data_IF_397691428235
#
_entry.id   IF_397691428235
#
_cell.length_a   1.000
_cell.length_b   1.000
_cell.length_c   1.000
_cell.angle_alpha   90.00
_cell.angle_beta   90.00
_cell.angle_gamma   90.00
#
_symmetry.space_group_name_H-M   'P 1'
#
loop_
_entity.id
_entity.type
_entity.pdbx_description
1 polymer ?
#
# COMPACT_ATOMS: atom_id res chain seq x y z
N UNK A 1 -15.34 14.95 -21.61
CA UNK A 1 -15.05 13.75 -20.50
C UNK A 1 -15.85 13.70 -19.68
N UNK A 2 -16.17 11.90 -19.55
CA UNK A 2 -16.83 12.04 -18.15
C UNK A 2 -16.89 12.17 -16.70
N UNK A 3 -16.98 12.14 -15.82
CA UNK A 3 -16.49 12.80 -14.24
C UNK A 3 -15.85 11.67 -13.79
N UNK A 4 -16.15 10.39 -13.87
CA UNK A 4 -15.53 8.96 -13.76
C UNK A 4 -13.96 9.14 -14.39
N UNK A 5 -13.58 9.45 -15.65
CA UNK A 5 -12.52 9.73 -16.21
C UNK A 5 -11.83 10.54 -15.58
N UNK A 6 -12.24 11.71 -15.19
CA UNK A 6 -11.47 12.83 -14.80
C UNK A 6 -11.19 12.22 -13.54
N UNK A 7 -11.18 11.77 -12.25
CA UNK A 7 -11.32 11.04 -11.58
C UNK A 7 -10.25 10.23 -11.40
N UNK A 8 -10.02 9.12 -12.65
CA UNK A 8 -9.26 8.30 -12.66
C UNK A 8 -7.84 9.03 -12.78
N UNK A 9 -7.93 10.23 -14.02
CA UNK A 9 -7.03 10.66 -14.33
C UNK A 9 -6.40 11.55 -13.39
N UNK A 10 -7.17 11.91 -12.46
CA UNK A 10 -6.12 12.78 -10.84
C UNK A 10 -6.12 11.74 -10.14
N UNK A 11 -6.22 10.57 -9.87
CA UNK A 11 -5.75 9.44 -9.17
C UNK A 11 -3.95 9.32 -9.79
N UNK A 12 -3.95 9.46 -11.10
CA UNK A 12 -2.96 8.92 -11.80
C UNK A 12 -1.66 10.20 -11.44
N UNK A 13 -2.36 11.01 -11.12
CA UNK A 13 -1.88 12.74 -11.21
C UNK A 13 -1.02 12.56 -10.37
N UNK A 14 -1.56 11.93 -8.72
CA UNK A 14 -1.69 11.82 -7.33
C UNK A 14 -0.47 10.77 -7.40
N UNK A 15 -0.37 9.73 -8.19
CA UNK A 15 0.69 8.89 -8.30
C UNK A 15 1.95 9.24 -8.73
N UNK A 16 1.68 10.12 -9.82
CA UNK A 16 2.87 10.51 -10.58
C UNK A 16 3.76 11.45 -9.74
N UNK A 17 2.96 12.09 -8.76
CA UNK A 17 3.56 12.79 -8.04
C UNK A 17 4.64 12.09 -6.69
N UNK A 18 3.71 11.12 -6.03
CA UNK A 18 4.48 10.19 -5.28
C UNK A 18 5.44 9.90 -5.75
N UNK A 19 5.12 9.30 -6.97
CA UNK A 19 6.55 8.67 -7.44
C UNK A 19 7.77 9.47 -7.28
N UNK A 20 7.74 10.73 -7.71
CA UNK A 20 8.53 12.09 -7.93
C UNK A 20 9.27 12.19 -6.38
N UNK A 21 8.20 12.45 -5.32
CA UNK A 21 8.57 12.69 -4.14
C UNK A 21 9.23 11.23 -3.32
N UNK A 22 9.02 9.74 -3.83
CA UNK A 22 9.87 8.93 -3.41
C UNK A 22 11.30 8.90 -4.13
N UNK A 23 11.32 9.45 -5.64
CA UNK A 23 12.83 9.40 -6.22
C UNK A 23 13.49 10.62 -5.40
N UNK A 24 12.79 11.94 -5.06
CA UNK A 24 13.28 13.11 -4.18
C UNK A 24 14.17 12.75 -3.17
N UNK A 25 13.18 11.79 -2.34
CA UNK A 25 13.87 11.01 -1.23
C UNK A 25 15.01 10.28 -1.22
N UNK A 26 14.95 9.66 -2.39
CA UNK A 26 16.00 8.68 -2.47
C UNK A 26 17.10 8.92 -2.91
N UNK A 27 17.26 9.74 -3.59
CA UNK A 27 18.29 11.07 -4.05
C UNK A 27 19.16 11.73 -3.10
N UNK A 28 18.29 12.25 -2.12
CA UNK A 28 18.91 12.69 -0.73
C UNK A 28 19.47 11.93 0.12
N UNK A 29 19.06 11.08 0.03
CA UNK A 29 19.20 9.71 1.45
C UNK A 29 20.56 9.39 0.61
N UNK A 30 21.20 9.40 -0.74
CA UNK A 30 22.15 8.70 -1.51
C UNK A 30 23.35 9.87 -1.73
N UNK A 31 23.03 11.13 -1.23
CA UNK A 31 23.81 12.33 -0.68
C UNK A 31 24.61 12.54 0.24
N UNK A 32 24.14 11.74 1.25
CA UNK A 32 24.70 11.57 2.64
C UNK A 32 24.19 12.76 3.63
N UNK A 33 22.93 13.81 2.71
CA UNK A 33 22.21 15.10 3.63
C UNK A 33 21.03 14.82 4.15
N UNK A 34 21.33 14.16 4.73
CA UNK A 34 19.94 13.45 5.87
C UNK A 34 20.06 13.58 7.02
N UNK A 35 20.22 15.15 7.10
CA UNK A 35 20.04 16.05 8.32
C UNK A 35 20.07 17.15 8.26
N UNK A 36 18.53 17.95 7.27
CA UNK A 36 17.97 19.07 7.79
C UNK A 36 16.46 19.18 7.26
N UNK A 37 16.18 20.34 7.39
CA UNK A 37 14.32 20.67 7.50
C UNK A 37 14.00 20.32 5.94
N UNK A 38 14.77 20.22 4.59
CA UNK A 38 14.31 19.80 3.85
C UNK A 38 13.46 18.22 3.78
N UNK A 39 14.82 17.60 4.13
CA UNK A 39 14.00 15.67 4.05
C UNK A 39 12.85 15.89 5.08
N UNK A 40 13.12 16.13 6.23
CA UNK A 40 11.82 16.10 7.08
C UNK A 40 10.23 16.80 6.38
N UNK A 41 10.38 18.04 5.54
CA UNK A 41 9.37 18.67 4.59
C UNK A 41 9.09 17.33 3.56
N UNK A 42 9.88 17.11 3.15
CA UNK A 42 10.04 15.50 2.00
C UNK A 42 9.05 14.68 2.65
N UNK A 43 9.64 13.81 3.48
CA UNK A 43 9.09 12.82 4.08
C UNK A 43 7.49 13.18 4.43
N UNK A 44 7.35 14.49 5.40
CA UNK A 44 5.52 14.75 5.44
C UNK A 44 5.20 15.17 4.38
N UNK A 45 5.57 15.29 3.24
CA UNK A 45 4.62 15.62 1.85
C UNK A 45 4.66 14.49 1.53
N UNK A 46 5.55 13.40 1.34
CA UNK A 46 5.29 11.85 1.15
C UNK A 46 4.28 10.90 1.57
N UNK A 47 4.43 10.86 2.76
CA UNK A 47 3.37 10.16 3.47
C UNK A 47 2.10 11.12 3.22
N UNK A 48 1.66 12.23 3.70
CA UNK A 48 0.66 13.18 3.00
C UNK A 48 -0.05 12.74 1.76
N UNK A 49 0.97 12.44 0.65
CA UNK A 49 0.44 11.87 -0.98
C UNK A 49 -0.17 10.87 -0.76
N UNK A 50 0.63 9.98 -0.05
CA UNK A 50 0.64 8.68 -0.13
C UNK A 50 -0.95 7.98 0.53
N UNK A 51 -1.32 8.76 1.69
CA UNK A 51 -2.58 8.80 2.47
C UNK A 51 -3.67 9.63 1.59
N UNK A 52 -3.75 10.16 0.43
CA UNK A 52 -3.98 11.09 -0.13
C UNK A 52 -4.65 9.62 -1.48
N UNK A 53 -3.32 9.11 -2.31
CA UNK A 53 -3.42 8.08 -3.30
C UNK A 53 -4.27 7.09 -2.67
N UNK A 54 -4.58 6.42 -1.35
CA UNK A 54 -5.07 5.89 -0.50
C UNK A 54 -6.41 6.14 -0.50
N UNK A 55 -6.68 6.69 -0.08
CA UNK A 55 -7.74 7.58 0.53
C UNK A 55 -8.78 7.28 -1.10
N UNK A 56 -8.48 8.26 -2.00
CA UNK A 56 -8.83 8.26 -3.34
C UNK A 56 -8.90 6.72 -4.56
N UNK A 57 -8.22 5.92 -3.81
CA UNK A 57 -8.17 4.45 -4.61
C UNK A 57 -9.59 4.06 -3.69
N UNK A 58 -9.22 4.40 -2.18
CA UNK A 58 -10.76 3.35 -1.20
C UNK A 58 -11.82 4.34 -1.66
N UNK A 59 -11.70 5.48 -2.10
CA UNK A 59 -13.41 5.59 -2.48
C UNK A 59 -13.69 5.39 -4.08
N UNK A 60 -12.65 5.26 -4.64
CA UNK A 60 -12.93 4.21 -6.00
C UNK A 60 -13.35 3.02 -5.88
N UNK A 61 -12.88 2.06 -5.29
CA UNK A 61 -13.16 0.74 -4.53
C UNK A 61 -14.50 0.84 -4.15
N UNK A 62 -14.99 2.11 -3.27
CA UNK A 62 -16.06 1.74 -2.47
C UNK A 62 -17.21 1.84 -4.07
N UNK A 63 -17.18 2.94 -5.00
CA UNK A 63 -17.77 3.37 -5.76
C UNK A 63 -18.54 1.77 -6.60
N UNK A 64 -16.82 1.63 -7.33
CA UNK A 64 -17.08 -0.01 -8.03
C UNK A 64 -17.63 -0.56 -7.69
N UNK A 65 -17.43 -1.02 -6.37
CA UNK A 65 -18.16 -2.49 -5.61
C UNK A 65 -19.42 -1.67 -4.80
N UNK A 66 -19.70 -0.79 -4.77
CA UNK A 66 -21.64 -0.26 -4.17
C UNK A 66 -22.12 -0.88 -4.58
N UNK A 67 -22.95 -1.85 -3.49
CA UNK A 67 -24.38 -2.70 -3.94
C UNK A 67 -25.56 -2.42 -4.98
N UNK A 68 -25.69 -1.15 -4.36
CA UNK A 68 -26.84 -0.48 -5.36
C UNK A 68 -26.91 -0.34 -6.50
N UNK A 69 -25.95 -0.20 -6.98
CA UNK A 69 -25.47 -0.15 -8.72
C UNK A 69 -26.91 -1.10 -9.46
N UNK A 70 -27.74 -0.83 -10.15
CA UNK A 70 -28.71 -1.31 -10.87
C UNK A 70 -27.95 -2.03 -11.98
N UNK A 71 -27.05 -1.29 -12.54
CA UNK A 71 -26.08 -1.66 -13.41
C UNK A 71 -24.56 -2.01 -13.03
N UNK A 72 -23.64 -3.46 -13.08
CA UNK A 72 -22.58 -3.06 -12.88
C UNK A 72 -21.86 -2.31 -13.62
N UNK A 73 -20.88 -1.42 -12.65
CA UNK A 73 -20.13 -0.70 -13.52
C UNK A 73 -18.61 -1.56 -14.10
N UNK A 74 -18.93 -1.19 -15.26
CA UNK A 74 -17.81 -1.90 -16.42
C UNK A 74 -16.69 -1.26 -16.06
N UNK A 75 -15.84 -2.09 -15.73
CA UNK A 75 -14.16 -2.09 -15.24
C UNK A 75 -13.38 -2.02 -16.95
N UNK A 76 -12.96 -0.71 -17.14
CA UNK A 76 -12.33 -0.58 -18.17
C UNK A 76 -10.74 -0.78 -17.48
N UNK A 77 -9.69 -1.36 -19.02
CA UNK A 77 -8.75 -1.72 -18.89
C UNK A 77 -7.56 -1.38 -18.02
N UNK A 78 -7.79 0.38 -17.95
CA UNK A 78 -7.00 1.34 -16.88
C UNK A 78 -7.69 1.28 -15.54
N UNK A 79 -8.23 1.17 -15.13
CA UNK A 79 -9.35 0.89 -13.83
C UNK A 79 -8.48 -0.20 -13.09
N UNK A 80 -8.80 -1.33 -14.09
CA UNK A 80 -7.90 -2.98 -13.59
C UNK A 80 -6.63 -2.99 -13.28
N UNK A 81 -6.08 -2.11 -14.11
CA UNK A 81 -4.26 -2.16 -13.81
C UNK A 81 -4.28 -1.10 -12.94
N UNK A 82 -5.17 -0.28 -12.86
CA UNK A 82 -4.86 0.58 -11.37
C UNK A 82 -5.24 0.06 -10.22
N UNK A 83 -6.14 -0.70 -9.80
CA UNK A 83 -6.29 -1.63 -8.86
C UNK A 83 -5.78 -2.63 -8.87
N UNK A 84 -4.64 -3.38 -9.80
CA UNK A 84 -3.87 -4.61 -9.47
C UNK A 84 -2.44 -3.55 -8.68
N UNK A 85 -2.19 -2.89 -9.58
CA UNK A 85 -0.87 -2.03 -8.62
C UNK A 85 -1.41 -1.56 -7.25
N UNK A 86 -2.34 -1.03 -6.90
CA UNK A 86 -2.62 -0.63 -5.37
C UNK A 86 -2.87 -1.68 -4.82
N UNK A 87 -3.47 -2.57 -5.08
CA UNK A 87 -3.87 -4.26 -4.26
C UNK A 87 -2.55 -4.29 -4.09
N UNK A 88 -1.04 -4.43 -5.10
CA UNK A 88 0.29 -4.35 -4.64
C UNK A 88 0.69 -3.88 -3.95
N UNK A 89 0.30 -2.71 -3.91
CA UNK A 89 1.57 -1.81 -3.14
C UNK A 89 0.89 -1.66 -1.95
N UNK A 90 -0.31 -1.90 -1.08
CA UNK A 90 -0.93 -2.31 -0.17
C UNK A 90 -0.31 -4.00 0.93
N UNK A 91 -0.32 -4.84 -0.56
CA UNK A 91 0.76 -5.71 0.26
C UNK A 91 2.01 -5.77 0.91
N UNK A 92 3.01 -4.81 0.23
CA UNK A 92 4.05 -4.67 0.50
C UNK A 92 4.52 -3.73 1.44
N UNK A 93 3.10 -2.57 1.44
CA UNK A 93 3.40 -1.65 2.49
C UNK A 93 3.10 -1.69 3.66
N UNK A 94 1.69 -2.83 3.66
CA UNK A 94 1.29 -3.47 5.03
C UNK A 94 1.88 -3.40 6.32
N UNK A 95 1.91 -3.08 7.36
CA UNK A 95 2.68 -3.53 8.61
C UNK A 95 2.22 -4.74 9.15
N UNK A 96 3.18 -6.19 8.28
CA UNK A 96 2.73 -7.48 8.49
C UNK A 96 3.27 -7.53 10.08
N UNK A 97 4.07 -7.01 10.86
CA UNK A 97 4.20 -7.42 11.93
C UNK A 97 3.35 -7.22 13.00
N UNK A 98 2.38 -6.32 12.58
CA UNK A 98 0.77 -5.98 13.75
C UNK A 98 -0.13 -7.35 13.08
N UNK A 99 -0.04 -7.73 11.98
CA UNK A 99 -1.07 -9.21 11.76
C UNK A 99 -0.27 -10.65 12.30
N UNK A 100 1.57 -10.60 12.29
CA UNK A 100 1.89 -11.70 13.01
C UNK A 100 2.44 -11.77 14.29
N UNK A 101 2.72 -10.68 15.13
CA UNK A 101 2.89 -10.16 16.56
C UNK A 101 1.62 -10.74 17.43
N UNK A 102 0.62 -10.58 17.29
CA UNK A 102 -0.77 -10.98 17.98
C UNK A 102 -1.29 -12.04 17.49
N UNK A 103 -0.98 -12.75 16.64
CA UNK A 103 -1.76 -13.80 16.60
C UNK A 103 -1.23 -15.24 17.51
N UNK A 104 -2.26 -15.29 18.49
CA UNK A 104 -2.04 -17.27 19.02
C UNK A 104 -1.89 -18.11 18.00
N UNK A 105 -1.69 -18.09 17.07
CA UNK A 105 -1.63 -18.97 15.75
C UNK A 105 0.15 -19.24 15.24
N UNK A 106 0.30 -18.17 15.41
CA UNK A 106 1.82 -17.81 15.19
C UNK A 106 2.47 -18.55 16.03
N UNK A 107 2.03 -17.82 17.55
CA UNK A 107 2.55 -19.05 19.19
C UNK A 107 2.45 -20.24 18.74
N UNK A 108 1.38 -20.85 18.60
CA UNK A 108 0.73 -22.43 18.62
C UNK A 108 1.88 -22.84 17.44
N UNK A 109 1.75 -22.35 15.94
CA UNK A 109 3.08 -22.74 15.19
C UNK A 109 4.40 -22.95 15.52
N UNK A 110 4.67 -21.67 16.54
CA UNK A 110 6.19 -22.22 16.53
C UNK A 110 6.56 -23.57 17.91
N UNK A 111 5.45 -23.33 19.10
CA UNK A 111 5.41 -24.16 19.70
C UNK A 111 5.28 -25.63 19.30
N UNK A 112 4.50 -26.19 18.43
CA UNK A 112 4.58 -26.97 17.43
C UNK A 112 6.20 -27.26 16.88
N UNK A 113 6.57 -26.32 16.14
CA UNK A 113 7.45 -26.62 15.58
C UNK A 113 8.73 -27.31 16.39
N UNK A 114 8.71 -26.03 18.04
CA UNK A 114 9.49 -26.62 19.13
C UNK A 114 9.69 -27.86 19.50
N UNK A 115 8.62 -28.06 19.90
CA UNK A 115 8.36 -29.51 20.47
C UNK A 115 8.76 -30.82 18.88
N UNK A 116 8.61 -30.52 18.17
CA UNK A 116 9.05 -31.97 16.96
C UNK A 116 10.40 -31.43 17.06
N UNK A 117 10.77 -30.32 16.64
CA UNK A 117 12.78 -30.55 16.71
C UNK A 117 13.03 -30.81 18.33
N UNK A 118 12.81 -30.98 19.59
CA UNK A 118 13.90 -31.58 20.71
C UNK A 118 12.96 -33.00 20.52
N UNK A 119 11.87 -33.58 20.17
CA UNK A 119 11.61 -34.86 20.49
C UNK A 119 13.07 -35.39 19.34
N UNK A 120 13.43 -34.93 18.76
CA UNK A 120 14.49 -35.59 17.62
C UNK A 120 15.68 -35.76 17.44
N UNK A 121 16.29 -35.10 18.70
CA UNK A 121 17.59 -34.87 19.47
C UNK A 121 17.50 -36.02 20.72
N UNK A 122 16.15 -36.41 20.98
CA UNK A 122 16.61 -37.55 22.27
C UNK A 122 16.42 -38.87 21.29
N UNK A 123 16.66 -38.92 20.24
CA UNK A 123 16.59 -40.20 19.47
C UNK A 123 17.95 -40.56 19.02
#
# INVERSE_FOLDING_TARGET
MSYYKKYIYSILVVKILFVVTAILHFILQFQGKSVGAIDEIIIFWKDRIDFIFTFMMSVLIVYLFYPYHKIPVVLDKETKTLLWLFGIVLIFTANWRLFIGESKIVELSQYVIANVKSKNYMK
#
